data_IF_418024587201
#
_entry.id   IF_418024587201
#
_cell.length_a   1.000
_cell.length_b   1.000
_cell.length_c   1.000
_cell.angle_alpha   90.00
_cell.angle_beta   90.00
_cell.angle_gamma   90.00
#
_symmetry.space_group_name_H-M   'P 1'
#
loop_
_entity.id
_entity.type
_entity.pdbx_description
1 polymer ?
#
# COMPACT_ATOMS: atom_id res chain seq x y z
N UNK A 1 -36.66 29.72 -32.06
CA UNK A 1 -36.65 29.10 -30.99
C UNK A 1 -35.40 28.73 -30.45
N UNK A 2 -35.24 29.37 -29.07
CA UNK A 2 -34.30 29.14 -28.21
C UNK A 2 -34.28 27.82 -26.56
N UNK A 3 -33.45 27.03 -26.67
CA UNK A 3 -33.35 26.93 -25.02
C UNK A 3 -32.51 26.13 -24.79
N UNK A 4 -31.01 26.71 -23.89
CA UNK A 4 -30.15 25.76 -23.53
C UNK A 4 -30.82 25.13 -22.27
N UNK A 5 -30.15 24.01 -21.88
CA UNK A 5 -30.62 23.55 -20.54
C UNK A 5 -29.03 23.21 -20.13
N UNK A 6 -29.14 23.96 -18.42
CA UNK A 6 -28.13 23.90 -18.10
C UNK A 6 -28.75 22.98 -16.86
N UNK A 7 -27.82 21.59 -17.00
CA UNK A 7 -28.07 21.11 -15.43
C UNK A 7 -27.36 21.27 -14.42
N UNK A 8 -27.17 21.97 -13.50
CA UNK A 8 -26.75 22.38 -11.79
C UNK A 8 -26.72 21.26 -10.92
N UNK A 9 -25.20 20.86 -10.79
CA UNK A 9 -25.63 19.87 -9.28
C UNK A 9 -25.01 20.99 -8.43
N UNK A 10 -26.08 20.30 -7.10
CA UNK A 10 -26.13 21.11 -6.03
C UNK A 10 -24.49 21.04 -5.00
N UNK A 11 -23.94 22.13 -4.86
CA UNK A 11 -23.21 22.19 -4.04
C UNK A 11 -23.54 22.20 -2.01
N UNK A 12 -24.12 21.66 -1.40
CA UNK A 12 -24.27 21.53 -0.32
C UNK A 12 -23.44 21.58 0.59
N UNK A 13 -23.90 23.19 1.00
CA UNK A 13 -22.95 23.71 2.14
C UNK A 13 -23.35 23.07 3.32
N UNK A 14 -22.38 23.01 4.32
CA UNK A 14 -22.81 22.43 5.74
C UNK A 14 -21.72 23.21 6.53
N UNK A 15 -22.63 24.74 6.96
CA UNK A 15 -21.63 25.50 8.08
C UNK A 15 -21.68 25.00 9.24
N UNK A 16 -20.56 25.19 9.77
CA UNK A 16 -20.57 24.86 10.86
C UNK A 16 -19.44 25.50 12.04
N UNK A 17 -19.33 26.11 13.11
CA UNK A 17 -18.92 27.07 13.33
C UNK A 17 -17.56 27.31 14.32
N UNK A 18 -16.69 28.21 14.15
CA UNK A 18 -15.24 28.88 14.33
C UNK A 18 -15.16 28.25 15.93
N UNK A 19 -13.84 27.19 16.34
CA UNK A 19 -13.18 27.68 17.47
C UNK A 19 -11.59 27.77 17.24
N UNK A 20 -11.24 28.34 18.02
CA UNK A 20 -9.49 28.24 17.66
C UNK A 20 -8.48 27.32 18.54
N UNK A 21 -6.96 26.45 17.68
CA UNK A 21 -6.40 25.86 18.80
C UNK A 21 -6.28 24.69 17.97
N UNK A 22 -5.40 24.58 16.71
CA UNK A 22 -5.23 23.30 16.19
C UNK A 22 -3.79 23.52 15.79
N UNK A 23 -2.76 22.23 15.93
CA UNK A 23 -1.60 21.79 15.14
C UNK A 23 -1.97 21.55 13.64
N UNK A 24 -1.87 22.33 12.42
CA UNK A 24 -2.16 21.93 10.90
C UNK A 24 -0.84 20.71 10.51
N UNK A 25 -0.92 19.70 10.60
CA UNK A 25 -0.44 18.57 9.74
C UNK A 25 -0.77 18.62 8.63
N UNK A 26 0.03 18.38 7.65
CA UNK A 26 -0.48 18.19 6.41
C UNK A 26 -0.37 16.93 5.25
N UNK A 27 -0.79 15.87 5.36
CA UNK A 27 -0.97 14.60 5.31
C UNK A 27 -1.26 14.83 3.78
N UNK A 28 -0.88 14.12 2.81
CA UNK A 28 -0.60 13.91 1.91
C UNK A 28 -1.21 12.43 1.06
N UNK A 29 -2.39 12.25 1.45
CA UNK A 29 -3.15 11.39 1.25
C UNK A 29 -3.66 10.87 -0.11
N UNK A 30 -2.92 10.61 -1.47
CA UNK A 30 -3.37 10.67 -2.42
C UNK A 30 -4.28 9.53 -2.53
N UNK A 31 -5.37 10.03 -2.77
CA UNK A 31 -6.49 9.24 -3.37
C UNK A 31 -6.56 8.37 -4.58
N UNK A 32 -6.82 7.24 -4.35
CA UNK A 32 -7.28 6.50 -5.43
C UNK A 32 -8.82 6.51 -6.24
N UNK A 33 -8.81 7.08 -7.32
CA UNK A 33 -10.61 7.09 -7.98
C UNK A 33 -11.18 5.60 -7.75
N UNK A 34 -12.48 6.23 -6.52
CA UNK A 34 -13.33 4.93 -6.13
C UNK A 34 -13.99 4.38 -7.20
N UNK A 35 -14.08 3.35 -8.18
CA UNK A 35 -14.83 3.02 -8.97
C UNK A 35 -15.69 1.48 -8.22
N UNK A 36 -17.15 2.23 -7.84
CA UNK A 36 -17.77 1.05 -7.00
C UNK A 36 -18.08 -0.16 -7.92
N UNK A 37 -17.12 -1.17 -7.57
CA UNK A 37 -17.88 -2.39 -8.21
C UNK A 37 -18.93 -3.27 -7.88
N UNK A 38 -20.20 -3.01 -9.08
CA UNK A 38 -20.96 -3.60 -8.79
C UNK A 38 -20.75 -5.10 -9.80
N UNK A 39 -21.03 -6.56 -8.61
CA UNK A 39 -21.04 -7.66 -9.26
C UNK A 39 -22.49 -7.18 -10.22
N UNK A 40 -22.33 -8.32 -11.62
CA UNK A 40 -23.80 -8.39 -12.21
C UNK A 40 -24.49 -9.14 -11.63
N UNK A 41 -25.70 -8.43 -11.49
CA UNK A 41 -27.11 -8.76 -11.02
C UNK A 41 -27.87 -9.34 -12.32
N UNK A 42 -28.10 -10.55 -12.68
CA UNK A 42 -28.82 -10.86 -13.65
C UNK A 42 -30.31 -10.24 -14.10
N UNK A 43 -30.20 -9.08 -14.75
CA UNK A 43 -31.97 -8.92 -14.84
C UNK A 43 -32.42 -9.38 -16.22
N UNK A 44 -33.28 -10.25 -15.94
CA UNK A 44 -34.30 -11.32 -16.73
C UNK A 44 -35.45 -9.88 -17.34
N UNK A 45 -35.49 -9.91 -18.35
CA UNK A 45 -36.49 -9.46 -19.13
C UNK A 45 -37.55 -9.88 -19.93
N UNK A 46 -38.67 -9.93 -19.54
CA UNK A 46 -39.79 -10.37 -20.44
C UNK A 46 -39.94 -9.75 -21.81
N UNK A 47 -41.17 -10.96 -21.97
CA UNK A 47 -41.72 -9.87 -23.28
C UNK A 47 -41.01 -10.36 -24.80
N UNK A 48 -40.94 -10.43 -25.87
CA UNK A 48 -42.40 -11.43 -26.42
C UNK A 48 -42.62 -11.62 -27.85
N UNK A 49 -42.97 -12.98 -28.34
CA UNK A 49 -43.42 -13.17 -29.38
C UNK A 49 -42.64 -14.13 -30.31
N UNK A 50 -43.50 -15.41 -30.20
CA UNK A 50 -42.96 -16.48 -31.12
C UNK A 50 -44.46 -15.87 -32.43
N UNK A 51 -43.99 -16.69 -33.61
CA UNK A 51 -43.88 -18.08 -34.01
C UNK A 51 -43.04 -18.49 -34.84
N UNK A 52 -42.33 -19.86 -35.44
CA UNK A 52 -43.57 -20.89 -35.72
C UNK A 52 -42.84 -22.24 -36.01
N UNK A 53 -43.48 -22.91 -35.52
CA UNK A 53 -43.34 -24.38 -35.86
C UNK A 53 -42.05 -25.21 -36.62
N UNK A 54 -41.93 -26.43 -36.59
CA UNK A 54 -41.65 -28.02 -37.05
C UNK A 54 -41.57 -29.01 -36.42
N UNK A 55 -42.50 -29.90 -36.36
CA UNK A 55 -42.51 -31.02 -35.42
C UNK A 55 -41.97 -32.29 -36.60
N UNK A 56 -41.01 -33.25 -35.70
CA UNK A 56 -41.37 -34.43 -36.00
C UNK A 56 -40.57 -35.38 -35.32
N UNK A 57 -40.50 -36.41 -34.28
CA UNK A 57 -41.81 -37.06 -34.07
C UNK A 57 -41.09 -39.02 -33.76
N UNK A 58 -41.77 -38.85 -32.77
CA UNK A 58 -41.97 -40.31 -32.51
C UNK A 58 -40.50 -41.28 -32.04
N UNK A 59 -40.23 -42.34 -31.31
CA UNK A 59 -40.98 -42.74 -30.22
C UNK A 59 -39.82 -43.62 -29.47
N UNK A 60 -40.07 -43.80 -27.97
CA UNK A 60 -40.81 -44.05 -26.89
C UNK A 60 -40.52 -45.00 -25.66
N UNK A 61 -41.29 -44.80 -24.42
CA UNK A 61 -41.48 -45.57 -23.40
C UNK A 61 -40.17 -45.54 -22.29
N UNK A 62 -40.20 -45.36 -21.05
CA UNK A 62 -41.38 -45.62 -20.38
C UNK A 62 -41.12 -44.67 -19.00
N UNK A 63 -42.22 -44.10 -18.35
CA UNK A 63 -41.68 -43.52 -16.77
C UNK A 63 -42.08 -44.88 -15.67
N UNK A 64 -41.11 -44.18 -14.46
CA UNK A 64 -41.97 -45.14 -13.34
C UNK A 64 -41.82 -43.21 -12.39
N UNK A 65 -42.74 -43.10 -11.46
CA UNK A 65 -43.17 -41.95 -10.70
C UNK A 65 -42.21 -41.85 -8.87
N UNK A 66 -42.68 -41.24 -7.92
CA UNK A 66 -41.72 -40.61 -7.16
C UNK A 66 -41.61 -40.99 -6.11
N UNK A 67 -40.73 -41.03 -5.31
CA UNK A 67 -40.21 -41.20 -3.28
C UNK A 67 -40.66 -39.59 -2.98
N UNK A 68 -41.21 -39.87 -1.72
CA UNK A 68 -41.02 -38.49 -0.70
C UNK A 68 -40.58 -39.18 0.83
N UNK A 69 -40.47 -37.86 1.73
CA UNK A 69 -39.47 -37.96 2.58
C UNK A 69 -40.05 -38.77 3.66
N UNK A 70 -38.45 -39.71 3.85
CA UNK A 70 -38.70 -40.17 5.47
C UNK A 70 -38.24 -39.37 6.22
N UNK A 71 -38.36 -39.55 7.95
CA UNK A 71 -37.32 -38.47 8.99
C UNK A 71 -36.44 -39.55 9.64
N UNK A 72 -35.69 -39.06 10.22
CA UNK A 72 -34.63 -39.52 11.34
C UNK A 72 -34.27 -38.24 12.11
N UNK A 73 -34.31 -38.28 13.56
CA UNK A 73 -33.36 -37.18 15.05
C UNK A 73 -32.96 -38.79 15.98
N UNK A 74 -32.28 -38.40 16.80
CA UNK A 74 -31.18 -37.18 16.62
C UNK A 74 -30.30 -38.08 17.25
N UNK A 75 -28.78 -36.37 17.11
CA UNK A 75 -27.71 -36.70 18.33
C UNK A 75 -27.24 -35.41 18.91
N UNK A 76 -26.87 -34.65 20.06
CA UNK A 76 -26.34 -33.45 20.44
C UNK A 76 -25.14 -33.64 20.58
N UNK A 77 -24.95 -32.04 20.86
CA UNK A 77 -23.80 -32.03 21.42
C UNK A 77 -22.64 -31.34 19.68
N UNK A 78 -23.08 -30.48 19.38
CA UNK A 78 -21.60 -28.91 19.12
C UNK A 78 -22.15 -28.02 18.99
N UNK A 79 -21.97 -26.50 19.64
CA UNK A 79 -22.07 -25.47 19.44
C UNK A 79 -21.64 -24.82 18.29
N UNK A 80 -22.88 -24.35 17.23
CA UNK A 80 -22.13 -23.35 16.11
C UNK A 80 -21.67 -22.35 16.49
N UNK A 81 -19.91 -22.09 16.15
CA UNK A 81 -19.40 -21.24 15.69
C UNK A 81 -19.88 -20.13 15.39
N UNK A 82 -20.46 -18.61 15.10
CA UNK A 82 -20.79 -17.96 14.59
C UNK A 82 -19.28 -17.78 13.65
N UNK A 83 -19.06 -17.31 12.54
CA UNK A 83 -17.69 -16.96 11.56
C UNK A 83 -17.61 -15.26 12.22
N UNK A 84 -16.21 -15.81 13.09
CA UNK A 84 -15.92 -14.53 14.19
C UNK A 84 -15.22 -13.79 13.40
N UNK A 85 -14.67 -12.13 12.86
CA UNK A 85 -13.94 -11.87 12.67
C UNK A 85 -12.38 -11.83 12.51
N UNK A 86 -12.56 -12.47 11.06
CA UNK A 86 -11.70 -12.75 9.89
C UNK A 86 -10.23 -11.44 9.68
N UNK A 87 -10.23 -11.12 10.68
CA UNK A 87 -9.02 -9.76 10.54
C UNK A 87 -8.42 -9.90 12.11
N UNK A 88 -7.51 -11.18 12.02
CA UNK A 88 -7.15 -11.31 13.46
C UNK A 88 -5.41 -11.71 13.15
N UNK A 89 -4.76 -11.59 11.96
CA UNK A 89 -2.83 -12.02 11.71
C UNK A 89 -2.40 -10.99 10.92
N UNK A 90 -2.02 -10.28 10.89
CA UNK A 90 -0.22 -9.39 10.57
C UNK A 90 0.74 -10.83 11.31
N UNK A 91 0.37 -11.46 10.19
CA UNK A 91 1.59 -12.90 10.83
C UNK A 91 2.79 -11.90 10.67
N UNK A 92 3.25 -11.69 12.24
CA UNK A 92 4.59 -11.23 12.31
C UNK A 92 5.75 -12.63 12.01
N UNK A 93 5.74 -13.43 10.99
CA UNK A 93 6.25 -14.43 10.89
C UNK A 93 6.32 -14.81 9.35
N UNK A 94 7.67 -14.01 8.98
CA UNK A 94 7.86 -13.70 7.45
C UNK A 94 9.15 -13.39 7.02
N UNK A 95 9.88 -14.00 6.20
CA UNK A 95 11.08 -13.80 5.69
C UNK A 95 11.16 -12.70 4.40
N UNK A 96 12.02 -11.78 4.54
CA UNK A 96 12.30 -11.61 3.31
C UNK A 96 13.58 -12.45 2.59
N UNK A 97 13.23 -13.12 1.55
CA UNK A 97 14.71 -13.23 0.68
C UNK A 97 14.95 -12.75 0.00
N UNK A 98 16.60 -12.66 0.15
CA UNK A 98 16.99 -12.37 -1.08
C UNK A 98 18.17 -13.29 -1.78
N UNK A 99 17.97 -13.19 -2.85
CA UNK A 99 18.73 -14.24 -4.07
C UNK A 99 19.01 -13.39 -5.32
N UNK A 100 20.66 -14.34 -5.41
CA UNK A 100 21.60 -13.67 -6.55
C UNK A 100 22.20 -14.41 -7.27
N UNK A 101 22.01 -14.09 -8.58
CA UNK A 101 22.64 -15.00 -9.52
C UNK A 101 24.47 -14.70 -9.81
N UNK A 102 24.78 -13.46 -9.17
CA UNK A 102 26.00 -13.26 -8.73
C UNK A 102 26.45 -13.69 -7.57
N UNK A 103 27.60 -14.10 -7.03
CA UNK A 103 28.13 -15.01 -6.11
C UNK A 103 28.76 -13.52 -5.64
N UNK A 104 29.11 -12.46 -5.82
CA UNK A 104 30.26 -11.50 -5.40
C UNK A 104 29.26 -10.27 -4.57
N UNK A 105 27.96 -10.06 -5.54
CA UNK A 105 27.44 -8.85 -5.07
C UNK A 105 26.66 -9.36 -3.94
N UNK A 106 26.19 -10.78 -4.07
CA UNK A 106 25.53 -11.31 -2.55
C UNK A 106 26.43 -11.47 -1.08
N UNK A 107 27.97 -11.77 -1.61
CA UNK A 107 28.89 -11.79 -0.19
C UNK A 107 28.82 -10.84 0.49
N UNK A 108 28.54 -9.22 -0.78
CA UNK A 108 28.77 -7.84 -0.14
C UNK A 108 27.51 -7.49 0.47
N UNK A 109 26.52 -7.89 0.07
CA UNK A 109 25.50 -7.67 0.63
C UNK A 109 24.58 -8.39 2.05
N UNK A 110 25.06 -9.62 2.04
CA UNK A 110 25.11 -10.69 3.12
C UNK A 110 25.72 -10.06 4.60
N UNK A 111 26.98 -9.54 4.00
CA UNK A 111 28.26 -9.35 4.85
C UNK A 111 27.56 -7.88 5.59
N UNK A 112 26.78 -6.58 4.83
CA UNK A 112 26.42 -5.61 5.51
C UNK A 112 25.29 -6.23 6.58
N UNK A 113 24.28 -6.84 6.04
CA UNK A 113 23.09 -7.63 6.93
C UNK A 113 23.25 -7.86 8.24
N UNK A 114 24.23 -9.11 7.73
CA UNK A 114 24.64 -9.83 9.32
C UNK A 114 25.93 -9.05 9.71
N UNK A 115 26.59 -7.96 9.76
CA UNK A 115 26.90 -7.00 10.72
C UNK A 115 25.81 -6.68 11.63
N UNK A 116 24.82 -6.14 11.84
CA UNK A 116 23.78 -5.34 11.88
C UNK A 116 23.05 -6.49 13.07
N UNK A 117 23.30 -5.95 14.53
CA UNK A 117 22.98 -7.03 15.61
C UNK A 117 21.31 -7.14 15.75
N UNK A 118 20.44 -6.20 14.90
CA UNK A 118 19.20 -5.93 15.57
C UNK A 118 18.55 -7.02 13.96
N UNK A 119 19.12 -7.57 12.80
CA UNK A 119 18.72 -8.04 12.34
C UNK A 119 18.92 -9.49 12.24
N UNK A 120 18.43 -10.48 12.41
CA UNK A 120 18.10 -12.22 12.10
C UNK A 120 18.59 -12.24 10.42
N UNK A 121 19.47 -12.18 10.10
CA UNK A 121 19.79 -12.05 8.83
C UNK A 121 20.63 -14.32 8.82
N UNK A 122 20.16 -14.88 7.88
CA UNK A 122 20.55 -16.47 7.59
C UNK A 122 20.93 -16.43 6.11
N UNK A 123 22.45 -16.79 5.58
CA UNK A 123 22.88 -17.18 4.52
C UNK A 123 21.80 -18.22 4.20
N UNK A 124 21.68 -18.70 2.93
CA UNK A 124 21.24 -19.61 2.05
C UNK A 124 19.92 -19.42 1.43
N UNK A 125 19.83 -20.10 -0.01
CA UNK A 125 18.95 -20.23 -0.78
C UNK A 125 17.82 -20.56 0.11
N UNK A 126 16.36 -19.78 -0.32
CA UNK A 126 15.24 -20.43 -0.19
C UNK A 126 14.80 -21.41 -0.40
N UNK A 127 13.39 -22.26 0.11
CA UNK A 127 13.40 -23.75 -0.07
C UNK A 127 12.91 -24.08 -1.87
N UNK A 128 13.65 -24.97 -2.16
CA UNK A 128 12.92 -25.62 -2.87
C UNK A 128 11.76 -25.56 -3.64
N UNK A 129 11.45 -24.94 -5.00
CA UNK A 129 9.82 -24.94 -4.57
C UNK A 129 9.71 -22.85 -5.05
N UNK A 130 9.97 -22.28 -3.97
CA UNK A 130 10.13 -20.80 -3.92
C UNK A 130 11.14 -19.85 -5.04
N UNK A 131 12.03 -20.85 -5.51
CA UNK A 131 12.94 -20.31 -6.16
C UNK A 131 13.21 -21.74 -7.47
N UNK A 132 13.43 -20.92 -8.88
CA UNK A 132 14.04 -22.31 -9.48
C UNK A 132 15.64 -22.92 -9.13
N UNK A 133 15.69 -24.18 -8.73
CA UNK A 133 17.11 -24.86 -8.96
C UNK A 133 18.16 -24.53 -9.91
N UNK A 134 19.52 -23.87 -9.71
CA UNK A 134 19.93 -23.31 -10.43
C UNK A 134 20.30 -22.37 -11.16
N UNK A 135 19.44 -21.44 -11.02
CA UNK A 135 19.43 -20.57 -10.91
C UNK A 135 19.69 -19.52 -10.27
N UNK A 136 20.20 -19.25 -9.55
CA UNK A 136 20.96 -18.39 -8.34
C UNK A 136 21.46 -19.13 -7.31
N UNK A 137 22.87 -18.61 -7.74
CA UNK A 137 24.00 -18.95 -6.87
C UNK A 137 24.18 -18.89 -5.57
N UNK A 138 23.51 -17.93 -4.88
CA UNK A 138 23.58 -17.91 -3.34
C UNK A 138 21.98 -16.72 -3.27
N UNK A 139 22.18 -16.83 -1.56
CA UNK A 139 21.33 -15.82 -1.17
C UNK A 139 20.97 -15.90 0.23
N UNK A 140 20.46 -14.87 1.03
CA UNK A 140 19.96 -15.00 2.46
C UNK A 140 18.57 -14.72 2.98
N UNK A 141 18.13 -15.14 3.71
CA UNK A 141 16.70 -14.46 4.54
C UNK A 141 17.16 -13.52 5.63
N UNK A 142 16.09 -12.69 5.59
CA UNK A 142 16.23 -12.15 7.15
C UNK A 142 14.45 -12.21 7.73
N UNK A 143 14.44 -11.91 9.12
CA UNK A 143 13.10 -11.47 9.17
C UNK A 143 12.55 -9.76 9.37
N UNK A 144 12.34 -9.51 8.49
CA UNK A 144 11.30 -8.45 8.31
C UNK A 144 9.59 -8.09 8.23
N UNK A 145 8.87 -7.43 8.87
CA UNK A 145 7.76 -6.83 8.69
C UNK A 145 7.26 -6.70 7.29
N UNK A 146 6.42 -6.97 6.73
CA UNK A 146 5.94 -6.52 5.37
C UNK A 146 4.89 -5.89 5.34
N UNK A 147 4.75 -4.61 5.02
CA UNK A 147 3.71 -4.37 5.40
C UNK A 147 2.07 -3.76 4.13
N UNK A 148 1.12 -4.05 3.90
CA UNK A 148 0.47 -4.68 3.09
C UNK A 148 -0.18 -2.66 3.08
N UNK A 149 0.19 -2.12 2.25
CA UNK A 149 -0.45 -0.72 2.27
C UNK A 149 -1.82 -0.09 1.87
N UNK A 150 -2.73 -1.01 1.28
CA UNK A 150 -4.24 -1.38 1.68
C UNK A 150 -4.76 -1.19 2.77
N UNK A 151 -4.59 -2.06 3.92
CA UNK A 151 -4.69 -1.93 5.20
C UNK A 151 -3.59 -0.89 5.87
N UNK A 152 -2.63 -0.77 5.89
CA UNK A 152 -1.93 0.41 6.85
C UNK A 152 -2.35 1.53 6.79
N UNK A 153 -2.29 1.82 5.46
CA UNK A 153 -3.27 3.83 5.46
C UNK A 153 -4.42 3.60 6.32
N UNK A 154 -5.56 3.16 5.83
CA UNK A 154 -6.56 3.49 6.36
C UNK A 154 -6.79 3.02 8.20
N UNK A 155 -5.58 2.02 8.29
CA UNK A 155 -5.16 1.91 10.16
C UNK A 155 -4.64 3.12 10.57
N UNK A 156 -3.48 3.75 10.23
CA UNK A 156 -3.09 4.74 10.32
C UNK A 156 -3.59 5.72 10.31
N UNK A 157 -4.50 5.86 9.05
CA UNK A 157 -5.53 7.21 9.06
C UNK A 157 -6.33 7.27 10.32
N UNK A 158 -7.02 6.12 10.84
CA UNK A 158 -8.15 5.91 11.79
C UNK A 158 -7.85 6.00 12.87
N UNK A 159 -6.57 5.40 13.12
CA UNK A 159 -5.50 5.52 14.41
C UNK A 159 -5.00 7.09 15.10
N UNK A 160 -4.71 7.80 14.02
CA UNK A 160 -3.99 9.04 13.76
C UNK A 160 -5.26 10.18 14.36
N UNK A 161 -6.34 9.97 13.14
CA UNK A 161 -8.09 10.70 13.50
C UNK A 161 -8.65 10.22 14.69
N UNK A 162 -8.35 9.50 15.70
CA UNK A 162 -8.95 9.21 16.88
C UNK A 162 -8.03 10.05 18.29
N UNK A 163 -6.84 11.06 17.50
CA UNK A 163 -6.52 11.64 18.19
C UNK A 163 -6.99 13.08 18.70
N UNK A 164 -7.55 13.75 19.65
CA UNK A 164 -7.94 14.82 20.35
C UNK A 164 -7.31 15.75 19.90
N UNK A 165 -7.61 16.69 18.68
CA UNK A 165 -6.91 17.83 18.13
C UNK A 165 -6.89 17.66 16.59
N UNK A 166 -6.26 16.29 16.69
CA UNK A 166 -6.10 15.86 14.89
C UNK A 166 -7.26 16.06 14.16
N UNK A 167 -7.34 16.66 12.50
CA UNK A 167 -8.16 16.62 11.93
C UNK A 167 -7.49 16.70 10.39
N UNK A 168 -8.53 15.69 9.33
CA UNK A 168 -7.90 15.17 8.59
C UNK A 168 -8.92 16.32 7.53
N UNK A 169 -8.20 17.18 6.31
CA UNK A 169 -9.06 18.56 5.43
C UNK A 169 -7.74 17.93 4.20
N UNK A 170 -9.24 17.44 2.96
CA UNK A 170 -9.09 17.89 1.63
C UNK A 170 -8.60 18.50 0.92
N UNK A 171 -7.33 19.33 0.81
CA UNK A 171 -7.29 20.34 -0.12
C UNK A 171 -6.12 20.21 -1.04
N UNK A 172 -6.29 21.14 -2.08
CA UNK A 172 -5.18 21.17 -3.43
C UNK A 172 -4.11 22.24 -2.14
N UNK A 173 -2.84 21.97 -2.31
CA UNK A 173 -1.32 22.94 -2.11
C UNK A 173 -0.68 23.64 -3.63
N UNK A 174 -1.03 24.12 -4.25
CA UNK A 174 0.17 25.10 -5.14
C UNK A 174 1.35 25.57 -5.10
N UNK A 175 1.47 26.21 -4.22
CA UNK A 175 3.05 27.27 -4.19
C UNK A 175 3.35 27.25 -2.25
N UNK A 176 3.95 27.98 -1.78
CA UNK A 176 4.13 28.06 -0.42
C UNK A 176 3.09 29.20 0.22
N UNK A 177 2.48 30.28 -0.84
CA UNK A 177 1.12 30.61 -0.05
C UNK A 177 0.13 30.20 -0.14
N UNK A 178 -0.06 29.35 -0.60
CA UNK A 178 -1.05 28.07 0.07
C UNK A 178 -0.69 27.97 1.23
N UNK A 179 0.73 27.38 1.29
CA UNK A 179 0.97 26.41 2.95
C UNK A 179 0.69 27.84 4.16
N UNK A 180 1.26 28.97 3.35
CA UNK A 180 1.05 30.19 4.08
C UNK A 180 -0.09 30.85 4.91
N UNK A 181 -1.05 30.31 3.26
CA UNK A 181 -2.30 30.83 4.24
C UNK A 181 -3.30 29.96 5.03
N UNK A 182 -3.22 28.79 4.79
CA UNK A 182 -3.60 27.40 5.89
C UNK A 182 -2.52 27.82 7.32
N UNK A 183 -1.63 27.90 7.00
CA UNK A 183 -0.80 28.49 8.55
C UNK A 183 -1.26 29.50 9.05
N UNK A 184 -1.74 30.79 8.97
CA UNK A 184 -1.73 31.84 9.23
C UNK A 184 -3.25 31.45 9.50
N UNK A 185 -4.31 30.78 8.70
CA UNK A 185 -5.80 30.55 9.02
C UNK A 185 -6.31 29.44 10.29
N UNK A 186 -5.27 28.89 10.67
CA UNK A 186 -5.24 27.52 11.76
C UNK A 186 -4.19 28.00 13.12
N UNK A 187 -3.95 29.07 12.61
CA UNK A 187 -2.79 30.02 13.98
C UNK A 187 -1.60 29.37 14.08
N UNK A 188 -1.13 28.02 13.19
CA UNK A 188 -0.37 27.28 13.33
C UNK A 188 1.50 28.03 13.73
N UNK A 189 1.85 27.34 14.56
CA UNK A 189 3.25 27.96 14.70
C UNK A 189 4.38 27.10 13.82
N UNK A 190 3.82 25.96 13.58
CA UNK A 190 4.60 25.17 12.87
C UNK A 190 4.63 24.10 11.80
N UNK A 191 4.87 24.08 10.47
CA UNK A 191 4.47 23.32 9.02
C UNK A 191 5.03 21.85 9.23
N UNK A 192 5.11 20.73 9.07
CA UNK A 192 5.65 19.31 8.69
C UNK A 192 5.03 19.46 6.96
N UNK A 193 6.33 19.37 6.39
CA UNK A 193 6.05 18.86 5.20
C UNK A 193 6.54 17.63 4.39
N UNK A 194 5.48 17.18 4.48
CA UNK A 194 5.60 15.89 4.00
C UNK A 194 4.81 15.23 2.37
N UNK A 195 5.29 16.66 1.83
CA UNK A 195 4.53 16.26 0.47
C UNK A 195 4.51 15.78 -0.71
N UNK A 196 6.22 14.87 -0.39
CA UNK A 196 6.63 13.75 -1.49
C UNK A 196 7.02 14.41 -2.59
N UNK A 197 6.85 14.03 -3.78
CA UNK A 197 7.19 14.53 -5.24
C UNK A 197 6.66 15.94 -4.92
N UNK A 198 5.42 16.40 -4.43
CA UNK A 198 4.97 17.81 -4.08
C UNK A 198 5.67 18.54 -3.56
N UNK A 199 6.73 18.46 -2.84
CA UNK A 199 8.02 19.36 -2.97
C UNK A 199 8.74 20.08 -3.89
N UNK A 200 8.74 19.18 -5.08
CA UNK A 200 9.13 19.45 -6.43
C UNK A 200 9.09 21.04 -6.71
N UNK A 201 7.31 21.15 -6.75
CA UNK A 201 6.77 22.57 -7.25
C UNK A 201 6.39 23.50 -6.07
N UNK A 202 6.31 22.71 -4.57
CA UNK A 202 5.38 23.62 -3.74
C UNK A 202 6.50 24.15 -2.96
N UNK A 203 7.95 23.68 -2.30
CA UNK A 203 9.06 24.09 -2.33
C UNK A 203 10.03 24.20 -2.96
N UNK A 204 10.03 24.39 -4.30
CA UNK A 204 10.94 24.63 -5.02
C UNK A 204 12.34 23.67 -5.41
N UNK A 205 12.06 22.49 -4.50
CA UNK A 205 13.35 21.61 -4.53
C UNK A 205 13.76 20.45 -5.77
N UNK A 206 14.62 21.51 -6.79
CA UNK A 206 14.74 20.36 -7.99
C UNK A 206 15.54 18.88 -8.17
N UNK A 207 15.40 18.95 -6.85
CA UNK A 207 16.60 17.35 -6.66
C UNK A 207 15.62 16.50 -6.67
N UNK A 208 13.98 16.51 -6.82
CA UNK A 208 12.87 15.84 -6.15
C UNK A 208 12.24 15.23 -7.71
N UNK A 209 12.41 14.16 -8.13
CA UNK A 209 11.58 13.77 -9.06
C UNK A 209 10.97 12.34 -9.08
N UNK A 210 10.41 11.73 -9.94
CA UNK A 210 9.57 10.35 -10.14
C UNK A 210 10.55 9.10 -10.72
N UNK A 211 10.40 8.42 -9.74
CA UNK A 211 10.92 6.86 -10.08
C UNK A 211 9.84 6.12 -10.38
N UNK A 212 9.16 5.50 -11.74
CA UNK A 212 8.14 4.88 -12.08
C UNK A 212 8.34 3.56 -11.17
N UNK A 213 7.21 3.08 -10.56
CA UNK A 213 7.26 1.38 -10.75
C UNK A 213 5.82 1.01 -10.35
N UNK A 214 6.18 -0.11 -11.49
CA UNK A 214 5.13 -1.15 -12.25
C UNK A 214 4.94 -2.41 -11.78
N UNK A 215 3.54 -2.49 -11.37
CA UNK A 215 3.22 -3.88 -10.68
C UNK A 215 2.18 -4.44 -11.67
N UNK A 216 1.72 -5.70 -11.17
CA UNK A 216 1.19 -6.84 -11.81
C UNK A 216 0.63 -7.87 -10.27
N UNK A 217 -0.44 -7.52 -9.91
CA UNK A 217 -1.18 -8.20 -8.83
C UNK A 217 -1.47 -9.90 -9.23
N UNK A 218 -0.90 -10.80 -8.83
CA UNK A 218 -1.46 -11.77 -9.26
C UNK A 218 -2.18 -13.13 -7.69
N UNK A 219 -3.01 -13.86 -8.17
CA UNK A 219 -3.43 -14.68 -7.84
C UNK A 219 -2.65 -16.11 -7.41
N UNK A 220 -1.84 -15.59 -5.80
CA UNK A 220 -0.89 -16.97 -5.53
C UNK A 220 -1.37 -17.77 -4.51
N UNK A 221 -2.58 -18.29 -4.00
CA UNK A 221 -3.18 -18.69 -2.91
C UNK A 221 -1.68 -19.74 -2.30
N UNK A 222 -1.58 -20.02 -0.80
CA UNK A 222 -0.85 -20.46 -0.31
C UNK A 222 0.94 -20.30 -0.49
N UNK A 223 1.13 -19.64 -0.98
CA UNK A 223 3.25 -19.09 -1.22
C UNK A 223 3.28 -18.86 -0.13
N UNK A 224 2.50 -17.81 0.49
CA UNK A 224 2.92 -17.33 2.18
C UNK A 224 2.91 -18.14 2.82
N UNK A 225 1.86 -19.10 2.98
CA UNK A 225 2.15 -19.90 4.24
C UNK A 225 3.01 -21.34 3.82
N UNK A 226 2.83 -21.63 2.63
CA UNK A 226 4.12 -23.10 2.57
C UNK A 226 5.78 -22.29 2.06
N UNK A 227 6.36 -20.97 2.12
CA UNK A 227 7.23 -21.05 2.04
C UNK A 227 8.20 -20.23 3.69
N UNK A 228 6.67 -19.57 3.86
CA UNK A 228 7.21 -17.93 4.97
C UNK A 228 7.88 -16.96 4.71
N UNK A 229 7.19 -16.88 3.75
CA UNK A 229 8.16 -15.66 2.69
C UNK A 229 6.60 -14.68 2.20
N UNK A 230 7.23 -13.18 2.50
CA UNK A 230 6.10 -12.13 2.40
C UNK A 230 7.24 -11.05 1.71
N UNK A 231 8.29 -11.62 1.32
CA UNK A 231 9.02 -10.93 -0.08
C UNK A 231 10.24 -11.75 -0.45
N UNK A 232 10.51 -11.84 -1.46
CA UNK A 232 11.37 -12.56 -2.21
C UNK A 232 11.88 -11.64 -4.32
N UNK A 233 13.29 -11.39 -3.92
CA UNK A 233 13.75 -10.29 -4.35
C UNK A 233 15.01 -11.03 -5.30
N UNK A 234 14.55 -10.92 -6.49
CA UNK A 234 16.19 -10.84 -7.93
C UNK A 234 16.42 -9.85 -8.15
N UNK A 235 17.52 -8.83 -7.81
CA UNK A 235 17.93 -7.47 -8.38
C UNK A 235 18.82 -7.38 -9.17
N UNK A 236 19.19 -8.66 -9.39
CA UNK A 236 20.31 -9.31 -10.44
C UNK A 236 19.93 -9.75 -11.36
N UNK A 237 18.36 -9.84 -11.70
CA UNK A 237 17.63 -10.59 -13.06
C UNK A 237 18.26 -9.80 -14.32
N UNK A 238 18.59 -10.04 -15.54
CA UNK A 238 19.49 -9.39 -16.41
C UNK A 238 18.05 -8.35 -17.31
N UNK A 239 17.04 -9.11 -17.17
CA UNK A 239 16.05 -8.37 -18.06
C UNK A 239 15.31 -7.27 -17.09
N UNK A 240 16.25 -7.30 -15.88
CA UNK A 240 16.02 -5.77 -14.62
C UNK A 240 15.24 -6.46 -13.74
N UNK A 241 15.04 -5.77 -12.41
CA UNK A 241 14.63 -5.67 -11.24
C UNK A 241 13.21 -6.68 -11.03
N UNK A 242 13.54 -7.19 -10.43
CA UNK A 242 12.34 -8.75 -10.60
C UNK A 242 12.38 -9.07 -8.77
N UNK A 243 11.39 -8.87 -8.61
CA UNK A 243 10.79 -9.16 -6.81
C UNK A 243 9.04 -9.65 -6.52
N UNK A 244 8.81 -10.15 -6.12
CA UNK A 244 7.72 -10.22 -5.50
C UNK A 244 7.18 -10.41 -3.58
N UNK A 245 6.04 -9.41 -3.57
CA UNK A 245 5.49 -9.24 -2.21
C UNK A 245 4.16 -9.57 -1.96
N UNK A 246 4.23 -9.88 -0.61
CA UNK A 246 3.25 -10.67 -0.22
C UNK A 246 2.34 -9.15 0.29
N UNK A 247 0.66 -9.14 -0.39
CA UNK A 247 -0.40 -8.19 0.13
C UNK A 247 -1.05 -9.03 1.37
N UNK A 248 -0.97 -10.33 1.22
CA UNK A 248 -2.29 -10.86 2.38
C UNK A 248 -3.26 -11.57 1.72
N UNK A 249 -3.99 -12.67 2.09
CA UNK A 249 -5.05 -13.77 1.30
C UNK A 249 -4.92 -14.16 0.18
N UNK A 250 -3.46 -14.50 -0.11
CA UNK A 250 -2.92 -14.82 -1.48
C UNK A 250 -2.85 -14.64 -2.35
N UNK A 251 -2.37 -12.95 -2.23
CA UNK A 251 -2.21 -11.90 -3.17
C UNK A 251 -0.86 -11.73 -3.26
N UNK A 252 0.03 -11.98 -4.42
CA UNK A 252 1.21 -11.25 -4.60
C UNK A 252 0.96 -10.15 -5.50
N UNK A 253 2.12 -8.78 -5.32
CA UNK A 253 2.59 -7.93 -5.97
C UNK A 253 3.89 -8.92 -7.04
N UNK A 254 3.98 -8.11 -8.10
CA UNK A 254 4.94 -8.57 -8.65
C UNK A 254 5.51 -7.52 -9.39
N UNK A 255 6.74 -7.36 -9.18
CA UNK A 255 7.22 -5.85 -9.71
C UNK A 255 8.21 -6.01 -11.26
N UNK A 256 8.53 -5.34 -12.08
CA UNK A 256 9.61 -5.29 -12.30
C UNK A 256 10.21 -3.79 -13.50
N UNK A 257 9.80 -2.54 -12.54
CA UNK A 257 10.66 -1.22 -13.68
C UNK A 257 11.09 -0.30 -12.55
N UNK A 258 11.85 0.46 -12.45
CA UNK A 258 12.66 1.08 -11.90
C UNK A 258 13.26 2.29 -12.52
N UNK A 259 12.36 3.34 -13.03
CA UNK A 259 12.83 4.50 -14.71
C UNK A 259 12.32 5.88 -13.96
N UNK A 260 13.68 6.54 -14.72
CA UNK A 260 13.76 7.77 -13.64
C UNK A 260 12.72 8.69 -14.88
N UNK A 261 11.75 8.86 -14.44
CA UNK A 261 10.57 9.99 -15.14
C UNK A 261 10.66 11.22 -14.53
N UNK A 262 10.31 12.00 -15.21
CA UNK A 262 10.16 13.89 -14.75
C UNK A 262 8.88 13.87 -14.17
N UNK A 263 8.51 15.45 -14.07
CA UNK A 263 6.87 15.08 -13.87
C UNK A 263 6.09 14.48 -14.62
N UNK A 264 5.60 13.27 -14.76
CA UNK A 264 4.92 12.50 -16.01
C UNK A 264 3.39 12.67 -14.80
N UNK A 265 2.38 12.78 -15.75
CA UNK A 265 1.13 13.61 -16.02
C UNK A 265 0.25 12.29 -15.07
N UNK A 266 0.26 12.18 -13.64
CA UNK A 266 0.02 11.37 -12.94
C UNK A 266 0.35 9.46 -13.56
N UNK A 267 -0.17 8.53 -12.40
CA UNK A 267 -0.01 6.80 -13.15
C UNK A 267 -0.44 7.03 -14.43
N UNK A 268 -0.04 6.75 -15.15
CA UNK A 268 -0.59 6.17 -16.50
C UNK A 268 -0.28 4.85 -16.28
N UNK A 269 -0.95 3.93 -16.84
CA UNK A 269 -0.94 2.53 -16.92
C UNK A 269 -0.21 2.43 -17.47
N UNK A 270 0.74 0.98 -17.37
CA UNK A 270 1.83 0.79 -18.14
C UNK A 270 1.60 -0.04 -19.09
N UNK A 271 2.51 -0.28 -20.06
CA UNK A 271 2.05 -1.08 -21.70
C UNK A 271 1.93 -2.19 -21.22
N UNK A 272 0.99 -2.70 -22.34
CA UNK A 272 1.19 -4.07 -21.80
C UNK A 272 2.42 -5.23 -22.22
N UNK A 273 3.53 -4.63 -23.09
CA UNK A 273 4.83 -5.46 -22.84
C UNK A 273 5.31 -5.24 -21.70
N UNK A 274 5.28 -4.35 -20.82
CA UNK A 274 6.03 -4.21 -19.52
C UNK A 274 5.18 -4.89 -18.75
N UNK A 275 3.85 -4.75 -18.71
CA UNK A 275 3.31 -6.20 -17.55
C UNK A 275 3.88 -7.41 -17.95
N UNK A 276 3.92 -8.52 -19.48
CA UNK A 276 4.42 -8.98 -19.51
C UNK A 276 5.31 -9.71 -19.38
N UNK A 277 6.77 -8.04 -19.36
CA UNK A 277 8.23 -8.51 -18.93
C UNK A 277 8.30 -8.81 -17.49
N UNK A 278 7.23 -7.92 -16.28
CA UNK A 278 7.10 -8.33 -15.85
C UNK A 278 6.66 -9.93 -14.89
N UNK A 279 5.71 -10.47 -15.32
CA UNK A 279 5.01 -11.69 -15.24
C UNK A 279 5.96 -12.24 -15.86
N UNK A 280 6.96 -12.77 -17.17
CA UNK A 280 7.67 -13.44 -17.49
C UNK A 280 9.01 -13.73 -16.72
N UNK A 281 9.38 -12.52 -16.13
CA UNK A 281 10.88 -12.94 -14.99
C UNK A 281 10.32 -13.39 -13.99
N UNK A 282 9.52 -12.71 -13.54
CA UNK A 282 8.53 -13.33 -11.73
C UNK A 282 8.57 -14.72 -11.94
N UNK A 283 7.94 -15.24 -13.07
CA UNK A 283 7.53 -16.61 -13.54
C UNK A 283 8.95 -17.57 -13.46
N UNK A 284 9.78 -17.10 -14.49
CA UNK A 284 11.25 -17.37 -14.17
C UNK A 284 11.80 -18.07 -13.51
N UNK A 285 11.66 -16.85 -12.43
CA UNK A 285 12.73 -16.89 -10.53
C UNK A 285 11.88 -17.39 -10.12
N UNK A 286 10.55 -17.60 -10.01
CA UNK A 286 9.58 -17.82 -8.83
C UNK A 286 8.62 -18.65 -9.33
N UNK A 287 8.84 -20.20 -9.11
CA UNK A 287 8.18 -21.47 -9.99
C UNK A 287 6.58 -21.74 -9.13
N UNK A 288 6.91 -21.03 -7.98
CA UNK A 288 5.38 -21.20 -7.13
C UNK A 288 4.56 -20.28 -7.83
N UNK A 289 4.45 -19.74 -8.76
CA UNK A 289 3.03 -18.64 -9.16
C UNK A 289 2.80 -19.36 -10.71
N UNK A 290 3.35 -20.78 -10.55
CA UNK A 290 3.06 -21.35 -12.08
C UNK A 290 3.28 -20.71 -13.57
N UNK A 291 3.15 -21.21 -14.43
CA UNK A 291 3.63 -20.79 -15.88
C UNK A 291 2.36 -20.35 -16.32
N UNK A 292 1.23 -19.88 -15.46
CA UNK A 292 0.46 -18.96 -15.89
C UNK A 292 -0.28 -18.72 -14.91
N UNK A 293 0.39 -17.36 -13.87
CA UNK A 293 -0.60 -17.20 -12.38
C UNK A 293 -1.83 -16.24 -13.01
N UNK A 294 -2.54 -15.99 -12.47
CA UNK A 294 -4.14 -15.69 -12.36
C UNK A 294 -3.88 -14.30 -12.02
N UNK A 295 -3.72 -13.53 -13.25
CA UNK A 295 -3.84 -11.70 -13.16
C UNK A 295 -5.02 -10.89 -12.37
N UNK A 296 -4.81 -10.39 -11.73
CA UNK A 296 -5.94 -9.55 -10.27
C UNK A 296 -6.08 -8.52 -11.03
N UNK A 297 -4.92 -7.41 -11.61
CA UNK A 297 -4.83 -6.34 -12.07
C UNK A 297 -3.17 -5.81 -11.96
N UNK A 298 -3.75 -4.64 -12.49
CA UNK A 298 -2.25 -3.66 -12.64
C UNK A 298 -2.01 -2.27 -11.90
N UNK A 299 -1.02 -1.84 -11.60
CA UNK A 299 -0.68 -0.62 -10.92
C UNK A 299 0.58 0.06 -10.97
N UNK A 300 0.57 1.11 -11.54
CA UNK A 300 1.98 2.46 -11.23
C UNK A 300 1.60 3.29 -10.29
N UNK A 301 2.93 3.22 -10.48
CA UNK A 301 3.23 5.07 -9.21
C UNK A 301 4.35 5.08 -9.07
N UNK A 302 4.62 6.58 -8.74
CA UNK A 302 5.80 7.25 -8.57
C UNK A 302 6.18 7.37 -7.48
N UNK A 303 7.59 6.82 -7.45
CA UNK A 303 8.42 6.80 -5.65
C UNK A 303 8.73 8.16 -5.72
N UNK A 304 8.88 9.19 -4.60
CA UNK A 304 8.92 10.20 -4.12
C UNK A 304 10.85 10.35 -4.21
N UNK A 305 11.53 10.41 -5.18
CA UNK A 305 13.16 10.38 -4.77
C UNK A 305 13.61 11.86 -4.77
N UNK A 306 15.07 11.69 -4.32
CA UNK A 306 15.57 12.85 -4.38
C UNK A 306 17.12 12.95 -4.33
N UNK A 307 17.70 13.75 -5.46
CA UNK A 307 19.03 13.76 -5.77
C UNK A 307 19.94 14.05 -4.05
N UNK A 308 20.52 13.79 -3.36
CA UNK A 308 21.29 13.19 -1.87
C UNK A 308 20.35 13.02 -0.54
N UNK A 309 19.08 12.29 -1.30
CA UNK A 309 18.57 11.44 -0.49
C UNK A 309 17.05 12.43 0.49
N UNK A 310 17.05 11.50 1.44
CA UNK A 310 16.02 12.16 2.18
C UNK A 310 16.20 13.62 2.76
N UNK A 311 15.08 14.59 2.25
CA UNK A 311 15.42 16.03 3.01
C UNK A 311 14.91 16.01 4.90
N UNK A 312 15.46 15.90 5.64
CA UNK A 312 14.69 15.88 7.06
C UNK A 312 15.64 16.92 8.20
N UNK A 313 15.11 17.92 7.71
CA UNK A 313 15.54 19.06 8.87
C UNK A 313 14.38 19.93 8.99
N UNK A 314 14.79 20.80 10.05
CA UNK A 314 14.31 22.51 10.38
C UNK A 314 14.96 23.51 9.43
N UNK A 315 14.31 23.99 8.42
CA UNK A 315 14.43 25.21 8.04
C UNK A 315 13.44 25.66 7.95
N UNK A 316 14.02 27.46 7.37
CA UNK A 316 12.97 28.86 7.50
C UNK A 316 12.74 29.03 6.24
N UNK A 317 11.53 28.89 5.77
CA UNK A 317 10.74 28.95 4.70
C UNK A 317 10.91 30.84 4.42
N UNK A 318 11.00 31.48 3.56
CA UNK A 318 11.07 32.95 3.04
C UNK A 318 9.03 33.34 3.55
N UNK A 319 8.75 32.81 2.98
CA UNK A 319 7.15 32.64 3.06
C UNK A 319 6.20 32.14 4.38
N UNK A 320 6.17 31.04 4.58
CA UNK A 320 5.70 30.15 5.40
C UNK A 320 6.65 30.29 7.00
N UNK A 321 7.39 30.75 6.94
CA UNK A 321 8.35 30.97 8.11
C UNK A 321 8.79 29.28 8.59
N UNK A 322 9.08 28.88 9.89
CA UNK A 322 9.25 27.50 10.77
C UNK A 322 8.73 26.32 9.44
N UNK A 323 9.51 25.49 8.98
CA UNK A 323 8.84 24.01 8.37
C UNK A 323 10.08 23.12 8.37
N UNK A 324 9.33 21.94 9.09
CA UNK A 324 10.46 20.96 8.99
C UNK A 324 9.84 20.30 7.79
N UNK A 325 10.78 19.75 6.69
CA UNK A 325 11.29 18.79 6.03
C UNK A 325 10.80 17.41 6.05
N UNK A 326 10.35 16.83 5.79
CA UNK A 326 10.50 14.67 5.63
C UNK A 326 9.68 14.45 4.24
N UNK A 327 10.96 14.76 3.08
CA UNK A 327 10.71 14.04 1.93
C UNK A 327 11.77 13.38 1.30
N UNK A 328 11.00 12.82 0.16
CA UNK A 328 12.51 12.61 -1.29
C UNK A 328 12.40 10.74 -0.33
N UNK A 329 12.10 10.25 -0.16
CA UNK A 329 12.31 8.93 0.53
C UNK A 329 12.50 7.96 -0.40
N UNK A 330 12.29 8.47 -1.71
CA UNK A 330 12.31 6.94 -3.15
C UNK A 330 11.51 5.96 -2.42
N UNK A 331 12.28 4.40 -2.64
CA UNK A 331 11.10 3.48 -2.83
C UNK A 331 10.96 2.73 -1.45
N UNK A 332 12.06 3.56 -0.40
CA UNK A 332 12.22 3.31 0.91
C UNK A 332 11.62 4.13 2.06
N UNK A 333 10.40 4.95 1.59
CA UNK A 333 9.30 5.43 2.95
C UNK A 333 8.50 4.86 4.14
N UNK A 334 8.03 3.20 3.45
CA UNK A 334 7.93 2.48 4.57
C UNK A 334 9.03 2.16 5.37
N UNK A 335 9.90 1.83 4.85
CA UNK A 335 10.94 1.39 6.22
C UNK A 335 11.64 2.21 6.65
N UNK A 336 11.69 3.44 6.00
CA UNK A 336 11.99 4.68 6.98
C UNK A 336 10.89 5.75 7.76
N UNK A 337 9.47 4.96 7.70
CA UNK A 337 9.06 6.20 7.99
C UNK A 337 8.55 6.64 9.72
N UNK A 338 8.94 5.15 10.41
CA UNK A 338 8.80 5.82 11.83
C UNK A 338 10.13 6.26 12.51
N UNK A 339 11.13 5.57 12.28
CA UNK A 339 12.78 6.71 12.65
C UNK A 339 12.56 8.30 12.03
N UNK A 340 11.94 8.27 10.79
CA UNK A 340 11.56 9.53 10.44
C UNK A 340 10.81 10.35 11.49
N UNK A 341 9.59 10.01 11.15
CA UNK A 341 8.63 10.79 11.93
C UNK A 341 9.23 10.98 13.58
N UNK A 342 9.80 10.29 13.86
CA UNK A 342 10.60 10.24 15.32
C UNK A 342 11.54 11.42 15.64
N UNK A 343 12.07 11.56 14.23
CA UNK A 343 13.21 12.63 14.14
C UNK A 343 12.52 14.03 14.40
N UNK A 344 11.22 14.02 13.45
CA UNK A 344 10.39 15.51 12.91
C UNK A 344 9.43 15.43 14.65
N UNK A 345 9.48 14.55 15.37
CA UNK A 345 8.81 15.04 16.60
C UNK A 345 9.44 15.77 17.82
N UNK A 346 11.32 14.83 17.26
CA UNK A 346 11.86 15.59 18.48
C UNK A 346 12.41 17.15 17.86
N UNK A 347 12.44 17.44 16.48
CA UNK A 347 12.81 18.42 15.77
C UNK A 347 11.69 19.55 16.13
N UNK A 348 10.32 19.11 16.20
CA UNK A 348 8.99 19.82 17.04
C UNK A 348 9.29 20.19 18.19
N UNK A 349 9.58 19.17 19.20
CA UNK A 349 9.66 19.50 20.29
C UNK A 349 11.07 20.72 20.71
N UNK A 350 11.73 20.31 20.04
CA UNK A 350 12.95 21.56 19.89
C UNK A 350 13.17 22.35 19.31
N UNK A 351 11.78 23.22 18.74
CA UNK A 351 11.61 24.28 18.23
C UNK A 351 10.36 24.88 19.29
N UNK A 352 9.73 23.95 19.40
CA UNK A 352 8.40 24.07 20.56
C UNK A 352 9.07 24.52 21.61
N UNK A 353 10.06 23.84 22.60
CA UNK A 353 10.76 24.68 23.73
C UNK A 353 11.47 25.98 23.11
N UNK A 354 12.37 26.29 22.24
CA UNK A 354 12.78 27.52 21.90
C UNK A 354 12.14 28.65 21.26
N UNK A 355 10.95 28.42 20.90
CA UNK A 355 9.77 29.14 20.77
C UNK A 355 8.96 29.68 22.32
N UNK A 356 9.45 28.91 23.17
CA UNK A 356 8.48 29.55 24.39
C UNK A 356 7.19 28.61 24.37
N UNK A 357 6.53 27.92 22.92
CA UNK A 357 5.46 26.76 23.01
C UNK A 357 5.09 26.05 24.48
N UNK A 358 4.10 25.45 24.65
CA UNK A 358 3.74 24.75 25.67
C UNK A 358 3.18 23.62 24.59
N UNK A 359 3.94 22.39 24.67
CA UNK A 359 3.49 21.46 23.87
C UNK A 359 2.70 20.64 25.09
N UNK A 360 1.41 20.05 24.42
CA UNK A 360 0.21 19.05 24.81
C UNK A 360 0.38 17.84 24.63
N UNK A 361 0.88 17.15 25.38
CA UNK A 361 0.86 15.75 25.81
C UNK A 361 -0.75 15.01 25.58
N UNK A 362 -0.40 14.23 24.73
CA UNK A 362 -1.84 13.52 24.54
C UNK A 362 -1.82 11.81 24.79
N UNK A 363 -2.44 11.46 25.46
CA UNK A 363 -2.82 9.63 25.46
C UNK A 363 -2.71 9.62 23.87
N UNK A 364 -1.70 8.80 24.20
CA UNK A 364 -2.17 7.85 22.49
C UNK A 364 -3.62 6.80 22.61
N UNK A 365 -4.16 6.37 21.46
CA UNK A 365 -5.57 5.63 21.59
C UNK A 365 -4.81 4.25 22.09
N UNK A 366 -5.40 3.83 22.22
CA UNK A 366 -5.38 2.06 23.04
C UNK A 366 -4.39 1.16 21.82
N UNK A 367 -5.09 1.22 20.88
CA UNK A 367 -4.22 0.74 19.27
C UNK A 367 -2.73 1.02 19.33
N UNK A 368 -2.80 2.52 19.31
CA UNK A 368 -0.98 2.48 19.24
C UNK A 368 -0.31 2.71 20.39
N UNK A 369 -0.99 2.70 21.69
CA UNK A 369 -0.64 1.56 23.09
C UNK A 369 -0.14 0.31 23.30
N UNK A 370 -1.28 -0.12 22.47
CA UNK A 370 -0.91 -1.29 21.86
C UNK A 370 0.44 -1.81 21.46
N UNK A 371 0.84 -0.92 20.31
CA UNK A 371 2.13 -1.14 19.47
C UNK A 371 3.25 -0.95 20.75
N UNK A 372 3.27 0.32 21.09
CA UNK A 372 4.25 0.76 22.16
C UNK A 372 4.64 -0.04 23.38
N UNK A 373 3.52 -1.18 23.35
CA UNK A 373 3.72 -1.92 24.67
C UNK A 373 4.23 -2.82 24.11
N UNK A 374 4.20 -3.52 22.70
CA UNK A 374 4.39 -4.50 22.00
C UNK A 374 6.41 -5.15 22.04
N UNK A 375 6.85 -3.96 22.71
CA UNK A 375 8.23 -4.01 22.46
C UNK A 375 9.30 -3.50 21.46
N UNK A 376 8.48 -1.95 21.41
CA UNK A 376 9.47 -1.05 20.75
C UNK A 376 10.89 -1.05 21.41
N UNK A 377 12.07 -1.32 20.97
CA UNK A 377 12.87 -1.18 21.49
C UNK A 377 13.30 0.32 21.84
N UNK A 378 13.95 1.04 22.93
CA UNK A 378 13.81 2.27 23.18
C UNK A 378 14.55 2.78 22.39
N UNK A 379 15.44 2.25 21.75
CA UNK A 379 16.35 2.76 19.89
C UNK A 379 16.01 2.54 18.98
N UNK A 380 15.35 3.44 18.05
CA UNK A 380 14.68 3.62 16.96
C UNK A 380 15.18 4.80 16.30
#
# INVERSE_FOLDING_TARGET
GTHAVRSQAQTEYVQWQLHPGGVAAAVSCWAPARKAWRAPSGSGSRDGRSPSSHETGLRGRRRPAPVRFGSTRPSTSSRRKLPGSGCSRLTARSRAYYVCRDRARAADAYAAVASEPFLKAREGLPPSGLVRPGTFSCGFSLEAPVICMKLYLPWLTNAVGQLAGVRFVQAAVLDTSDVHRWKRAEGAQLVVNCLGLGSCRVFEDPAVHGVRGDLVYVAAPGVEDSFDAALVSDEDHPDGLTYMVAQGNGIMALAGAAEKVGELEGPVRPPQEQLDSILKRNVESFPCLGPSPVVMGDWSGLRPQREGGVRLELAHDATVGPVIHDYGHGGSGVVTSWGCAADVAKMASEFAASAGLALRARSLPPSLLALSAAGAPSRL
#
